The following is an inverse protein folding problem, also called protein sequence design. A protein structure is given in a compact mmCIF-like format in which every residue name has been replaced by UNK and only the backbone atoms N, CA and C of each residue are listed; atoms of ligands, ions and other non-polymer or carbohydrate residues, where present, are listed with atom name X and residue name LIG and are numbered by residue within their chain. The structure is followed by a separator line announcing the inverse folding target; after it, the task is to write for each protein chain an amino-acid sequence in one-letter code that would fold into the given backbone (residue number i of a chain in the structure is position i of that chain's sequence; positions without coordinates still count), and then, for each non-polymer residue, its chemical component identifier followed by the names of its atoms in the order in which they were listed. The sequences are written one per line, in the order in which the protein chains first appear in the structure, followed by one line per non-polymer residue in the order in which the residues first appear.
data_IF_783390174995
#
_entry.id   IF_783390174995
#
_cell.length_a   1.000
_cell.length_b   1.000
_cell.length_c   1.000
_cell.angle_alpha   90.00
_cell.angle_beta   90.00
_cell.angle_gamma   90.00
#
_symmetry.space_group_name_H-M   'P 1'
#
loop_
_entity.id
_entity.type
_entity.pdbx_description
1 polymer ?
#
# COMPACT_ATOMS: atom_id res chain seq x y z
N UNK A 1 1.09 -27.69 -10.99
CA UNK A 1 1.79 -26.85 -11.76
C UNK A 1 0.66 -25.51 -11.97
N UNK A 2 0.23 -24.78 -11.19
CA UNK A 2 -0.50 -23.45 -11.72
C UNK A 2 0.50 -22.26 -11.22
N UNK A 3 0.80 -21.43 -12.21
CA UNK A 3 0.70 -19.95 -11.85
C UNK A 3 2.13 -19.42 -11.19
N UNK A 4 3.08 -18.95 -12.79
CA UNK A 4 3.69 -17.72 -12.67
C UNK A 4 3.30 -16.70 -12.00
N UNK A 5 3.84 -16.58 -10.20
CA UNK A 5 3.05 -15.19 -9.78
C UNK A 5 3.86 -13.93 -10.09
N UNK A 6 3.10 -12.91 -10.76
CA UNK A 6 3.53 -11.51 -10.95
C UNK A 6 3.89 -11.66 -9.85
N UNK A 7 4.97 -10.78 -9.94
CA UNK A 7 6.28 -10.06 -8.45
C UNK A 7 5.18 -9.40 -7.20
N UNK A 8 5.17 -10.05 -6.51
CA UNK A 8 4.66 -9.87 -5.17
C UNK A 8 5.81 -8.46 -4.85
N UNK A 9 4.93 -7.36 -4.61
CA UNK A 9 6.17 -5.92 -4.77
C UNK A 9 5.80 -5.75 -3.14
N UNK A 10 7.37 -6.21 -2.33
CA UNK A 10 6.79 -6.31 -1.05
C UNK A 10 6.87 -4.83 -0.33
N UNK A 11 6.09 -4.57 0.51
CA UNK A 11 5.58 -3.36 0.86
C UNK A 11 6.66 -3.22 1.92
N UNK A 12 7.70 -2.19 1.77
CA UNK A 12 9.13 -1.91 2.34
C UNK A 12 8.70 -1.24 3.65
N UNK A 13 8.52 -1.37 4.57
CA UNK A 13 8.68 -0.71 5.76
C UNK A 13 9.68 0.31 6.37
N UNK A 14 9.22 1.30 6.45
CA UNK A 14 10.47 2.86 7.06
C UNK A 14 10.37 3.47 5.42
N UNK A 15 10.10 2.60 4.76
CA UNK A 15 9.95 3.74 2.93
C UNK A 15 9.26 4.71 2.98
N UNK A 16 8.99 5.89 1.82
CA UNK A 16 7.99 6.51 1.89
C UNK A 16 7.72 5.96 0.58
N UNK A 17 5.97 6.23 0.01
CA UNK A 17 5.22 5.51 -0.87
C UNK A 17 4.46 7.55 -1.49
N UNK A 18 4.56 7.49 -2.83
CA UNK A 18 4.01 8.34 -3.16
C UNK A 18 2.54 7.65 -3.24
N UNK A 19 1.46 7.97 -3.23
CA UNK A 19 -0.09 8.21 -3.66
C UNK A 19 -0.77 8.94 -5.03
N UNK A 20 -0.98 7.90 -5.78
CA UNK A 20 -1.78 8.17 -7.30
C UNK A 20 -2.48 9.82 -7.05
N UNK A 21 -2.80 10.24 -5.87
CA UNK A 21 -3.67 11.65 -5.52
C UNK A 21 -2.18 12.78 -5.04
N UNK A 22 -0.96 12.35 -5.07
CA UNK A 22 0.21 12.82 -4.73
C UNK A 22 0.80 13.37 -3.47
N UNK A 23 -0.20 12.64 -2.68
CA UNK A 23 0.41 12.74 -1.46
C UNK A 23 1.36 11.68 -0.94
N UNK A 24 2.11 11.67 -0.21
CA UNK A 24 3.65 11.28 0.48
C UNK A 24 3.39 10.76 1.65
N UNK A 25 3.51 9.51 1.66
CA UNK A 25 3.56 8.54 3.10
C UNK A 25 4.81 7.41 3.45
N UNK A 26 4.83 7.62 4.99
CA UNK A 26 5.64 6.34 4.85
C UNK A 26 5.05 5.07 5.43
N UNK A 27 5.37 4.04 4.99
CA UNK A 27 5.07 2.61 5.85
C UNK A 27 5.90 2.78 7.18
N UNK A 28 4.68 2.39 8.18
CA UNK A 28 5.13 2.13 9.80
C UNK A 28 5.49 0.50 9.75
N UNK A 29 4.56 -0.19 9.02
CA UNK A 29 4.49 -1.72 9.82
C UNK A 29 3.47 -2.11 8.19
N UNK A 30 3.61 -3.72 8.61
CA UNK A 30 2.69 -4.67 7.68
C UNK A 30 1.94 -5.31 8.87
N UNK A 31 0.76 -5.25 9.17
CA UNK A 31 -0.15 -5.90 10.15
C UNK A 31 -1.21 -7.05 9.57
N UNK A 32 -1.61 -7.68 10.56
CA UNK A 32 -3.07 -8.81 10.28
C UNK A 32 -4.28 -7.67 11.14
N UNK A 33 -4.94 -7.77 10.52
CA UNK A 33 -6.70 -7.30 10.72
C UNK A 33 -7.15 -7.68 11.92
N UNK A 34 -7.00 -7.56 13.41
CA UNK A 34 -7.67 -8.89 14.23
C UNK A 34 -8.93 -8.69 14.88
N UNK A 35 -9.90 -7.87 13.89
CA UNK A 35 -11.01 -7.07 13.76
C UNK A 35 -12.30 -8.60 14.19
N UNK A 36 -12.78 -8.97 14.80
CA UNK A 36 -13.62 -10.44 14.66
C UNK A 36 -14.84 -10.29 13.62
N UNK A 37 -14.23 -11.23 13.30
CA UNK A 37 -15.40 -11.67 11.56
C UNK A 37 -14.94 -11.45 10.78
N UNK A 38 -13.67 -10.86 10.61
CA UNK A 38 -13.45 -10.65 9.28
C UNK A 38 -11.69 -11.90 9.40
N UNK A 39 -11.18 -12.06 7.99
CA UNK A 39 -10.70 -12.89 7.45
C UNK A 39 -8.72 -13.07 7.96
N UNK A 40 -8.35 -11.79 9.04
CA UNK A 40 -7.14 -11.75 9.57
C UNK A 40 -6.39 -11.47 8.41
N UNK A 41 -6.81 -10.72 7.50
CA UNK A 41 -6.29 -10.17 6.27
C UNK A 41 -5.08 -9.06 6.46
N UNK A 42 -3.83 -9.31 5.79
CA UNK A 42 -2.76 -8.14 5.72
C UNK A 42 -3.07 -6.92 5.32
N UNK A 43 -2.85 -5.40 6.47
CA UNK A 43 -3.06 -4.46 6.26
C UNK A 43 -1.40 -3.81 5.88
N UNK A 44 -1.70 -2.63 5.93
CA UNK A 44 -0.87 -1.55 5.38
C UNK A 44 -1.27 -0.76 6.62
N UNK A 45 0.32 -0.49 7.12
CA UNK A 45 0.08 0.97 8.62
C UNK A 45 1.09 2.52 7.69
N UNK A 46 0.30 3.19 7.88
CA UNK A 46 1.16 4.60 7.30
C UNK A 46 1.41 5.16 7.75
N UNK A 47 1.68 6.39 7.85
CA UNK A 47 2.11 7.51 8.19
C UNK A 47 1.66 8.81 7.16
N UNK A 48 0.95 9.59 7.06
CA UNK A 48 0.38 10.91 6.06
C UNK A 48 1.50 11.71 6.33
N UNK A 49 3.20 12.20 5.47
CA UNK A 49 4.04 13.03 5.76
C UNK A 49 3.57 14.51 6.44
N UNK A 50 2.98 14.44 5.54
CA UNK A 50 1.70 16.13 5.22
C UNK A 50 1.01 16.21 6.46
N UNK A 51 0.07 15.63 6.90
CA UNK A 51 -1.08 15.77 7.84
C UNK A 51 -0.50 15.21 9.30
N UNK A 52 0.12 14.16 8.84
CA UNK A 52 0.74 13.57 10.66
C UNK A 52 -0.06 12.43 10.76
N UNK A 53 -1.35 11.62 10.23
CA UNK A 53 -2.23 11.04 10.66
C UNK A 53 -1.84 9.49 9.89
N UNK A 54 -1.81 8.27 11.40
CA UNK A 54 -2.17 7.37 11.17
C UNK A 54 -3.02 6.99 10.47
N UNK A 55 -2.72 5.68 9.11
CA UNK A 55 -3.81 5.14 8.09
C UNK A 55 -3.38 3.85 7.96
N UNK A 56 -4.82 3.21 8.19
CA UNK A 56 -4.92 1.34 8.22
C UNK A 56 -5.12 1.55 6.62
N UNK A 57 -4.99 0.26 5.86
CA UNK A 57 -5.56 0.31 4.69
C UNK A 57 -5.20 -1.34 4.18
N UNK A 58 -6.09 -2.24 3.09
CA UNK A 58 -6.05 -3.68 2.77
C UNK A 58 -4.60 -3.56 2.43
N UNK A 59 -3.87 -4.83 1.80
CA UNK A 59 -2.56 -5.16 1.40
C UNK A 59 -3.31 -4.87 0.14
N UNK A 60 -4.15 -5.86 0.06
CA UNK A 60 -4.52 -5.54 -1.82
C UNK A 60 -5.10 -4.44 -2.17
N UNK A 61 -5.82 -3.75 -1.51
CA UNK A 61 -6.02 -2.01 -1.86
C UNK A 61 -4.88 -1.51 -2.43
N UNK A 62 -3.63 -1.92 -1.42
CA UNK A 62 -2.89 -0.96 -0.92
C UNK A 62 -1.75 -1.02 -2.75
N UNK A 63 -1.63 -2.41 -2.99
CA UNK A 63 -1.43 -2.61 -4.26
C UNK A 63 -1.79 -2.83 -5.66
N UNK A 64 -3.03 -2.30 -5.44
CA UNK A 64 -3.69 -2.56 -6.25
C UNK A 64 -3.76 -1.41 -7.30
N UNK A 65 -3.52 -1.91 -8.91
CA UNK A 65 -3.10 -1.01 -9.99
C UNK A 65 -4.22 0.12 -10.36
N UNK A 66 -3.55 1.24 -10.47
CA UNK A 66 -5.02 2.02 -10.86
C UNK A 66 -4.26 2.98 -11.91
N UNK A 67 -5.34 3.32 -12.80
CA UNK A 67 -4.84 5.05 -14.05
C UNK A 67 -4.58 6.17 -13.27
N UNK A 68 -3.50 6.27 -13.11
CA UNK A 68 -2.82 7.68 -12.88
C UNK A 68 -3.15 8.71 -13.66
N UNK A 69 -2.87 9.71 -13.07
CA UNK A 69 -3.57 11.25 -13.91
C UNK A 69 -2.68 11.42 -15.29
N UNK A 70 -1.31 10.51 -15.31
CA UNK A 70 -0.57 10.86 -16.74
C UNK A 70 -0.73 10.15 -17.08
N UNK A 71 -1.91 9.46 -17.19
CA UNK A 71 -2.54 8.57 -17.90
C UNK A 71 -1.59 6.84 -18.39
N UNK A 72 -0.96 6.54 -16.67
CA UNK A 72 -0.58 5.02 -16.99
C UNK A 72 -0.89 4.22 -15.71
N UNK A 73 -1.09 2.90 -15.97
CA UNK A 73 -1.69 2.10 -15.00
C UNK A 73 -0.03 2.06 -14.00
N UNK A 74 -0.51 2.38 -12.93
CA UNK A 74 0.72 1.55 -11.85
C UNK A 74 0.23 1.55 -10.47
N UNK A 75 0.72 0.31 -9.41
CA UNK A 75 0.15 0.67 -8.07
C UNK A 75 -0.20 2.12 -7.53
N UNK A 76 -1.38 1.84 -6.76
CA UNK A 76 -2.01 2.64 -6.21
C UNK A 76 -0.71 3.65 -5.19
N UNK A 77 0.37 2.73 -4.62
CA UNK A 77 1.04 3.60 -3.77
C UNK A 77 2.37 3.02 -4.69
N UNK A 78 3.25 3.74 -5.40
CA UNK A 78 4.43 3.71 -5.31
C UNK A 78 5.70 4.23 -4.88
N UNK A 79 6.98 3.63 -5.01
CA UNK A 79 8.36 4.18 -4.08
C UNK A 79 8.17 5.19 -3.98
N UNK A 80 8.22 6.41 -3.69
CA UNK A 80 9.63 7.54 -3.86
C UNK A 80 10.83 7.51 -3.78
N UNK A 81 11.14 8.11 -4.47
CA UNK A 81 13.06 7.52 -3.93
C UNK A 81 13.47 8.87 -3.56
#
# INVERSE_FOLDING_TARGET
MVGEGAGTHRVLVGRVYKHHKGGLYTVVSVALESTNSRQRLPVVVYVSLSRGFINVRDLSEWEEVIRWSDGYDRPRFVLAD
#
